data_IF_645738717039
#
_entry.id   IF_645738717039
#
_cell.length_a   1.000
_cell.length_b   1.000
_cell.length_c   1.000
_cell.angle_alpha   90.00
_cell.angle_beta   90.00
_cell.angle_gamma   90.00
#
_symmetry.space_group_name_H-M   'P 1'
#
loop_
_entity.id
_entity.type
_entity.pdbx_description
1 polymer ?
#
# COMPACT_ATOMS: atom_id res chain seq x y z
N UNK A 1 -15.28 -7.02 -8.45
CA UNK A 1 -13.27 -6.85 -8.82
C UNK A 1 -12.65 -7.27 -6.78
N UNK A 2 -12.10 -8.12 -6.87
CA UNK A 2 -10.80 -8.42 -5.68
C UNK A 2 -10.03 -7.28 -5.79
N UNK A 3 -9.62 -6.56 -4.66
CA UNK A 3 -8.72 -5.96 -4.49
C UNK A 3 -8.27 -6.11 -3.25
N UNK A 4 -6.51 -5.95 -2.44
CA UNK A 4 -5.78 -5.78 -2.05
C UNK A 4 -5.54 -5.07 -1.05
N UNK A 5 -5.14 -4.64 0.16
CA UNK A 5 -4.66 -3.42 0.76
C UNK A 5 -3.63 -4.08 2.14
N UNK A 6 -2.49 -4.20 1.19
CA UNK A 6 -1.14 -4.31 2.25
C UNK A 6 -1.27 -3.20 3.53
N UNK A 7 -1.12 -3.72 4.78
CA UNK A 7 -0.44 -2.57 5.95
C UNK A 7 -1.63 -2.11 5.81
N UNK A 8 -2.96 -1.67 5.97
CA UNK A 8 -3.90 -0.88 5.85
C UNK A 8 -4.20 -0.63 7.04
N UNK A 9 -3.78 -0.71 8.43
CA UNK A 9 -4.12 -0.67 9.59
C UNK A 9 -5.52 -0.97 10.15
N UNK A 10 -6.18 -0.29 10.57
CA UNK A 10 -7.42 0.07 10.84
C UNK A 10 -8.68 -0.30 9.53
N UNK A 11 -7.88 -1.08 8.40
CA UNK A 11 -8.78 -0.88 7.39
C UNK A 11 -9.50 0.37 6.19
N UNK A 12 -9.50 1.51 6.54
CA UNK A 12 -10.08 2.18 6.06
C UNK A 12 -10.14 2.91 4.82
N UNK A 13 -9.20 2.46 4.40
CA UNK A 13 -8.90 1.97 2.45
C UNK A 13 -9.74 0.72 2.08
N UNK A 14 -9.64 -0.13 2.82
CA UNK A 14 -10.53 -1.23 2.52
C UNK A 14 -11.63 -1.39 2.65
N UNK A 15 -12.09 -0.54 3.78
CA UNK A 15 -14.05 -0.55 4.12
C UNK A 15 -14.35 0.67 2.55
N UNK A 16 -13.69 1.85 2.61
CA UNK A 16 -14.56 2.41 1.45
C UNK A 16 -13.87 1.90 0.42
N UNK A 17 -13.08 0.68 -0.30
CA UNK A 17 -13.09 0.33 -1.20
C UNK A 17 -14.39 -0.57 -1.40
N UNK A 18 -15.14 -1.26 -0.36
CA UNK A 18 -15.82 -1.99 -0.23
C UNK A 18 -17.17 -1.43 -0.61
N UNK A 19 -17.33 -0.62 0.29
CA UNK A 19 -18.87 0.84 -0.05
C UNK A 19 -18.74 0.97 -1.72
N UNK A 20 -17.37 1.16 -2.33
CA UNK A 20 -17.22 1.34 -3.85
C UNK A 20 -17.43 -0.23 -4.34
N UNK A 21 -18.11 -1.15 -3.99
CA UNK A 21 -18.72 -2.20 -4.53
C UNK A 21 -17.14 -3.25 -4.67
N UNK A 22 -15.74 -3.12 -4.31
CA UNK A 22 -14.56 -4.23 -4.21
C UNK A 22 -14.72 -5.30 -3.13
N UNK A 23 -13.99 -6.51 -3.62
CA UNK A 23 -14.38 -7.24 -2.59
C UNK A 23 -12.73 -7.19 -1.85
N UNK A 24 -12.82 -6.56 -0.93
CA UNK A 24 -11.46 -5.95 -0.28
C UNK A 24 -10.82 -7.14 0.76
N UNK A 25 -9.80 -6.97 0.90
CA UNK A 25 -8.86 -7.94 1.83
C UNK A 25 -7.74 -7.12 2.53
N UNK A 26 -7.43 -7.20 3.29
CA UNK A 26 -6.30 -6.76 4.05
C UNK A 26 -5.50 -7.59 4.65
N UNK A 27 -4.28 -7.61 4.91
CA UNK A 27 -3.68 -8.48 5.69
C UNK A 27 -2.67 -7.29 6.22
N UNK A 28 -2.44 -7.65 7.62
CA UNK A 28 -1.65 -6.76 8.31
C UNK A 28 -0.76 -7.53 9.88
N UNK A 29 -0.08 -7.36 10.49
CA UNK A 29 0.07 -7.64 11.78
C UNK A 29 -0.39 -7.63 12.87
N UNK A 30 -1.23 -6.35 12.84
CA UNK A 30 -2.18 -5.59 13.84
C UNK A 30 -3.46 -6.70 14.26
N UNK A 31 -3.35 -7.23 15.41
CA UNK A 31 -4.75 -8.07 15.77
C UNK A 31 -5.78 -6.62 16.26
N UNK A 32 -5.17 -5.96 16.78
CA UNK A 32 -6.19 -4.80 17.06
C UNK A 32 -6.74 -3.97 15.71
N UNK A 33 -5.85 -3.48 14.71
CA UNK A 33 -6.27 -3.30 13.50
C UNK A 33 -7.73 -4.07 13.28
N UNK A 34 -7.27 -5.67 12.58
CA UNK A 34 -8.20 -6.82 12.57
C UNK A 34 -9.66 -6.05 13.28
N UNK A 35 -9.48 -6.11 14.45
CA UNK A 35 -10.75 -5.50 15.42
C UNK A 35 -11.57 -3.86 14.83
N UNK A 36 -10.66 -2.79 14.64
CA UNK A 36 -11.14 -1.73 14.15
C UNK A 36 -12.01 -1.63 12.90
N UNK A 37 -11.24 -2.43 11.53
CA UNK A 37 -11.21 -2.20 10.56
C UNK A 37 -12.77 -3.65 10.62
N UNK A 38 -13.16 -4.48 11.60
CA UNK A 38 -14.11 -5.17 11.77
C UNK A 38 -15.18 -4.33 12.37
N UNK A 39 -15.44 -3.50 12.80
CA UNK A 39 -16.36 -2.49 13.46
C UNK A 39 -16.82 -1.10 12.60
N UNK A 40 -15.52 -0.62 11.80
CA UNK A 40 -16.02 -0.19 10.79
C UNK A 40 -16.51 -0.54 9.75
N UNK A 41 -16.24 -1.29 9.51
CA UNK A 41 -16.92 -2.09 8.07
C UNK A 41 -18.67 -2.33 8.60
N UNK A 42 -18.65 -3.06 9.69
CA UNK A 42 -19.87 -3.01 10.54
C UNK A 42 -21.04 -2.07 10.28
N UNK A 43 -20.04 -0.48 10.90
CA UNK A 43 -20.89 0.78 10.35
C UNK A 43 -21.09 1.12 8.93
N UNK A 44 -20.52 0.76 8.51
CA UNK A 44 -20.61 1.06 6.81
C UNK A 44 -21.71 -0.07 6.42
N UNK A 45 -21.96 -1.22 6.82
CA UNK A 45 -22.77 -2.12 6.16
C UNK A 45 -22.07 -2.96 5.17
N UNK A 46 -20.78 -2.99 5.48
CA UNK A 46 -20.65 -3.78 4.51
C UNK A 46 -18.96 -4.99 4.91
N UNK A 47 -18.48 -5.63 4.11
CA UNK A 47 -17.74 -6.43 4.53
C UNK A 47 -15.90 -6.79 4.04
N UNK A 48 -15.11 -6.62 4.80
CA UNK A 48 -13.69 -6.98 4.66
C UNK A 48 -12.89 -7.99 4.68
N UNK A 49 -12.39 -8.70 4.29
CA UNK A 49 -11.61 -9.62 4.44
C UNK A 49 -10.43 -9.21 5.40
N UNK A 50 -10.06 -8.95 6.33
CA UNK A 50 -8.93 -9.23 7.05
C UNK A 50 -8.12 -10.31 7.83
N UNK A 51 -7.06 -10.57 7.24
CA UNK A 51 -5.86 -11.14 7.45
C UNK A 51 -4.75 -11.16 8.52
N UNK A 52 -4.75 -11.71 9.57
CA UNK A 52 -3.32 -11.01 10.85
C UNK A 52 -2.08 -12.05 9.48
N UNK A 53 -1.20 -11.38 9.16
CA UNK A 53 -0.27 -12.20 8.57
C UNK A 53 0.63 -11.42 8.36
N UNK A 54 1.76 -11.52 7.48
CA UNK A 54 3.38 -10.72 7.57
C UNK A 54 3.67 -11.14 5.65
N UNK A 55 3.66 -9.94 5.33
CA UNK A 55 4.46 -10.24 3.77
C UNK A 55 5.56 -10.69 3.63
N UNK A 56 6.67 -11.17 4.37
CA UNK A 56 7.76 -11.76 4.28
C UNK A 56 7.08 -13.29 4.02
N UNK A 57 6.14 -14.17 4.43
CA UNK A 57 5.45 -15.20 4.33
C UNK A 57 4.32 -15.58 3.55
N UNK A 58 3.26 -14.63 3.92
CA UNK A 58 2.59 -14.40 2.71
C UNK A 58 2.99 -15.05 1.39
N UNK A 59 1.93 -15.80 1.17
CA UNK A 59 1.54 -16.37 -0.37
C UNK A 59 0.45 -15.39 -1.01
N UNK A 60 0.39 -15.28 -2.30
CA UNK A 60 -0.07 -14.49 -2.97
C UNK A 60 -0.68 -15.42 -4.37
N UNK A 61 -2.11 -15.23 -4.45
CA UNK A 61 -2.58 -15.70 -5.58
C UNK A 61 -1.81 -15.08 -6.78
N UNK A 62 -1.66 -16.03 -8.05
CA UNK A 62 -1.39 -15.19 -8.98
C UNK A 62 -2.68 -14.30 -10.08
N UNK A 63 -2.64 -13.61 -10.47
CA UNK A 63 -3.63 -13.00 -11.84
C UNK A 63 -5.04 -12.61 -10.79
N UNK A 64 -5.01 -12.26 -9.15
CA UNK A 64 -6.65 -12.37 -8.31
C UNK A 64 -6.95 -10.76 -8.74
N UNK A 65 -6.43 -10.15 -8.09
CA UNK A 65 -6.54 -8.54 -7.60
C UNK A 65 -6.80 -8.09 -8.96
N UNK A 66 -7.68 -6.82 -9.07
CA UNK A 66 -7.67 -5.97 -9.99
C UNK A 66 -7.45 -4.77 -9.26
N UNK A 67 -7.12 -4.41 -8.29
CA UNK A 67 -6.62 -3.25 -7.51
C UNK A 67 -5.65 -3.60 -6.09
N UNK A 68 -4.28 -3.40 -6.15
CA UNK A 68 -3.44 -3.53 -4.75
C UNK A 68 -2.97 -1.90 -4.66
N UNK A 69 -3.17 -1.53 -3.28
CA UNK A 69 -2.87 -0.20 -2.93
C UNK A 69 -2.50 -0.58 -1.79
N UNK A 70 -1.25 0.44 -1.36
CA UNK A 70 0.03 0.52 -0.24
C UNK A 70 0.15 1.85 0.33
N UNK A 71 -0.68 1.89 0.96
CA UNK A 71 -0.78 3.68 1.70
C UNK A 71 0.65 3.53 2.88
N UNK A 72 1.12 4.19 2.97
CA UNK A 72 2.37 4.04 4.51
C UNK A 72 2.97 3.07 4.71
N UNK A 73 2.77 2.24 3.47
CA UNK A 73 3.50 0.69 4.02
C UNK A 73 5.44 1.10 3.60
N UNK A 74 5.76 1.44 4.84
CA UNK A 74 7.06 1.31 4.87
C UNK A 74 7.92 0.16 5.70
N UNK A 75 8.35 -0.35 5.27
CA UNK A 75 9.46 -1.39 5.38
C UNK A 75 10.41 -1.41 5.02
N UNK A 76 11.83 -2.24 5.78
CA UNK A 76 12.87 -2.22 5.24
C UNK A 76 13.30 -2.23 3.79
N UNK A 77 14.35 -1.99 3.10
CA UNK A 77 14.65 -1.94 2.12
C UNK A 77 15.24 -3.56 1.33
N UNK A 78 15.63 -4.52 2.27
CA UNK A 78 15.89 -5.38 1.97
C UNK A 78 14.72 -6.52 2.27
N UNK A 79 13.55 -6.19 2.85
CA UNK A 79 11.83 -6.93 2.79
C UNK A 79 11.64 -6.63 1.57
N UNK A 80 11.71 -4.88 1.15
CA UNK A 80 10.61 -4.35 0.59
C UNK A 80 11.12 -5.24 -0.97
N UNK A 81 12.72 -5.02 -1.40
CA UNK A 81 13.17 -5.25 -2.64
C UNK A 81 12.63 -6.77 -2.81
N UNK A 82 12.85 -7.48 -1.94
CA UNK A 82 12.64 -8.94 -2.17
C UNK A 82 10.87 -9.65 -2.51
N UNK A 83 10.10 -8.86 -0.98
CA UNK A 83 8.55 -9.14 -1.39
C UNK A 83 7.28 -8.16 -2.33
N UNK A 84 7.83 -7.30 -2.52
CA UNK A 84 6.93 -6.06 -3.12
C UNK A 84 6.67 -6.89 -4.31
N UNK A 85 7.49 -6.87 -5.21
CA UNK A 85 7.94 -7.21 -6.71
C UNK A 85 6.28 -8.90 -6.85
N UNK A 86 6.38 -9.26 -5.74
CA UNK A 86 5.52 -10.40 -5.55
C UNK A 86 4.30 -10.10 -5.51
N UNK A 87 3.80 -9.35 -4.69
CA UNK A 87 2.34 -8.20 -4.97
C UNK A 87 1.91 -8.28 -6.25
N UNK A 88 3.01 -7.80 -6.91
CA UNK A 88 2.69 -7.70 -8.65
C UNK A 88 1.94 -8.48 -9.19
N UNK A 89 2.58 -9.99 -8.81
CA UNK A 89 2.59 -10.96 -9.29
C UNK A 89 0.60 -11.36 -9.22
N UNK A 90 0.33 -11.15 -8.20
CA UNK A 90 -0.93 -10.86 -7.98
C UNK A 90 -2.43 -10.33 -8.20
N UNK A 91 -1.48 -9.16 -9.24
CA UNK A 91 -2.54 -8.11 -9.74
C UNK A 91 -3.13 -9.17 -11.29
N UNK A 92 -4.28 -9.29 -11.50
CA UNK A 92 -5.61 -9.45 -12.62
C UNK A 92 -4.28 -8.66 -13.96
N UNK A 93 -4.47 -9.51 -15.01
CA UNK A 93 -3.51 -8.65 -16.39
C UNK A 93 -4.55 -7.22 -16.32
N UNK A 94 -4.28 -5.99 -16.66
CA UNK A 94 -5.24 -4.85 -16.56
C UNK A 94 -5.45 -4.45 -15.24
N UNK A 95 -5.31 -4.92 -14.01
CA UNK A 95 -4.86 -4.43 -13.40
C UNK A 95 -4.00 -3.19 -12.60
N UNK A 96 -4.38 -2.95 -11.55
CA UNK A 96 -3.69 -1.91 -10.72
C UNK A 96 -3.22 -1.89 -9.53
N UNK A 97 -1.57 -0.89 -9.33
CA UNK A 97 -1.32 -0.81 -8.29
C UNK A 97 -0.91 0.31 -8.18
N UNK A 98 -0.51 0.95 -7.00
CA UNK A 98 -1.66 2.29 -6.49
C UNK A 98 -0.33 2.14 -5.38
N UNK A 99 0.51 3.21 -5.12
CA UNK A 99 1.18 2.98 -3.85
C UNK A 99 1.58 4.83 -3.69
N UNK A 100 1.26 5.10 -2.08
CA UNK A 100 1.50 6.21 -1.32
C UNK A 100 2.61 5.97 -0.71
N UNK A 101 3.62 6.90 -0.10
CA UNK A 101 4.74 6.73 0.75
C UNK A 101 5.11 8.08 1.20
N UNK A 102 5.97 8.04 2.31
CA UNK A 102 6.91 9.06 2.73
C UNK A 102 7.96 8.80 1.89
N UNK A 103 8.90 10.46 0.84
CA UNK A 103 10.09 10.63 0.34
C UNK A 103 10.88 10.60 1.63
N UNK A 104 12.47 10.68 1.22
CA UNK A 104 13.34 10.75 2.36
C UNK A 104 13.79 12.58 2.46
N UNK A 105 13.11 13.50 1.76
CA UNK A 105 13.12 14.65 2.11
C UNK A 105 11.82 14.93 3.08
N UNK A 106 11.38 13.73 3.47
CA UNK A 106 10.08 13.77 4.65
C UNK A 106 10.91 14.04 5.81
N UNK A 107 12.49 13.42 6.02
CA UNK A 107 12.46 13.23 7.14
C UNK A 107 13.09 14.29 8.19
N UNK A 108 13.01 16.05 8.06
CA UNK A 108 12.97 17.00 9.02
C UNK A 108 11.56 17.34 8.94
N UNK A 109 10.81 17.22 8.25
CA UNK A 109 9.24 17.50 8.56
C UNK A 109 8.75 16.89 9.62
N UNK A 110 7.24 17.00 10.20
CA UNK A 110 6.95 16.35 11.27
C UNK A 110 5.07 16.29 10.97
N UNK A 111 5.17 16.31 9.71
CA UNK A 111 3.61 15.95 9.41
C UNK A 111 3.63 14.29 8.97
N UNK A 112 4.15 13.46 9.80
CA UNK A 112 4.28 12.08 9.83
C UNK A 112 5.57 11.32 9.02
N UNK A 113 5.18 9.96 9.11
CA UNK A 113 6.33 9.36 8.51
C UNK A 113 7.59 8.71 9.29
N UNK A 114 8.49 7.34 9.19
CA UNK A 114 9.53 7.01 9.51
C UNK A 114 10.47 7.97 9.94
N UNK A 115 11.35 8.32 11.12
CA UNK A 115 12.67 8.97 11.52
C UNK A 115 13.34 8.21 11.12
N UNK A 116 13.37 6.99 10.19
CA UNK A 116 14.88 6.65 9.83
C UNK A 116 14.99 6.80 7.96
N UNK A 117 16.10 7.44 7.45
CA UNK A 117 15.86 7.66 6.12
C UNK A 117 16.09 6.27 5.21
N UNK A 118 16.56 5.16 5.96
CA UNK A 118 16.38 3.95 5.16
C UNK A 118 15.24 3.24 5.27
N UNK A 119 14.03 3.60 5.52
CA UNK A 119 12.46 3.76 5.43
C UNK A 119 12.10 4.23 4.94
N UNK A 120 12.11 5.29 4.52
CA UNK A 120 11.52 6.24 3.78
C UNK A 120 12.14 5.67 2.35
N UNK A 121 11.56 6.52 0.89
CA UNK A 121 11.11 6.17 -0.27
C UNK A 121 11.97 7.07 -1.11
N UNK A 122 12.92 6.37 -2.07
CA UNK A 122 13.22 7.06 -2.81
C UNK A 122 12.81 6.38 -4.21
N UNK A 123 12.13 7.66 -5.13
CA UNK A 123 11.56 6.72 -6.49
C UNK A 123 12.32 6.17 -7.40
N UNK A 124 13.31 6.48 -7.84
CA UNK A 124 14.44 5.57 -8.70
C UNK A 124 14.34 4.15 -8.18
N UNK A 125 14.97 4.03 -6.73
CA UNK A 125 14.45 2.84 -6.44
C UNK A 125 13.66 2.38 -6.42
N UNK A 126 12.60 2.85 -5.55
CA UNK A 126 11.63 1.67 -5.48
C UNK A 126 10.95 1.49 -7.22
N UNK A 127 11.04 2.68 -8.04
CA UNK A 127 10.55 2.05 -9.43
C UNK A 127 11.81 0.97 -9.74
N UNK A 128 12.52 1.46 -9.52
CA UNK A 128 13.40 0.14 -10.15
C UNK A 128 13.15 -1.46 -9.57
N UNK A 129 12.91 -1.66 -8.21
CA UNK A 129 12.30 -2.42 -7.85
C UNK A 129 11.12 -2.92 -8.17
N UNK A 130 9.71 -2.50 -8.42
CA UNK A 130 8.87 -2.71 -9.11
C UNK A 130 8.58 -2.94 -10.99
N UNK A 131 9.59 -2.42 -11.21
CA UNK A 131 9.88 -3.03 -12.68
C UNK A 131 11.02 -3.70 -12.93
N UNK A 132 11.41 -4.71 -12.69
CA UNK A 132 12.56 -5.31 -12.27
C UNK A 132 12.30 -6.62 -12.59
N UNK A 133 13.64 -7.23 -12.58
CA UNK A 133 13.12 -8.95 -13.48
C UNK A 133 12.42 -9.90 -12.61
N UNK A 134 12.18 -9.33 -10.94
CA UNK A 134 11.32 -10.27 -10.53
C UNK A 134 9.84 -9.69 -10.04
N UNK A 135 9.35 -8.87 -11.11
CA UNK A 135 8.17 -8.01 -11.31
C UNK A 135 7.83 -8.88 -12.57
N UNK A 136 6.61 -8.66 -12.50
CA UNK A 136 5.28 -8.97 -13.74
C UNK A 136 5.86 -7.71 -14.68
N UNK A 137 5.62 -7.73 -16.00
CA UNK A 137 5.88 -6.78 -16.76
C UNK A 137 4.71 -5.71 -16.56
N UNK A 138 4.17 -4.53 -16.09
CA UNK A 138 3.87 -3.34 -15.91
C UNK A 138 4.45 -2.23 -16.95
N UNK A 139 2.85 -1.72 -16.99
CA UNK A 139 2.90 -0.02 -17.40
C UNK A 139 2.91 1.01 -16.92
N UNK A 140 4.05 1.94 -16.36
CA UNK A 140 3.88 2.62 -15.25
C UNK A 140 2.93 4.00 -15.87
N UNK A 141 1.93 4.16 -15.22
CA UNK A 141 0.75 5.45 -15.29
C UNK A 141 1.43 7.15 -14.65
N UNK A 142 2.00 6.53 -13.37
CA UNK A 142 2.54 7.68 -12.91
C UNK A 142 3.46 7.27 -11.66
N UNK A 143 4.60 8.34 -11.38
CA UNK A 143 5.85 7.91 -10.21
C UNK A 143 5.99 9.24 -10.30
N UNK A 144 5.96 9.86 -9.06
CA UNK A 144 6.59 11.10 -8.89
C UNK A 144 6.80 11.45 -7.57
N UNK A 145 7.42 12.16 -6.85
CA UNK A 145 7.88 12.83 -5.74
C UNK A 145 6.76 14.62 -5.97
N UNK A 146 6.21 14.43 -4.53
CA UNK A 146 5.22 15.74 -4.52
C UNK A 146 5.37 16.22 -3.27
N UNK A 147 5.12 17.30 -3.05
CA UNK A 147 5.06 18.02 -2.01
C UNK A 147 3.05 18.17 -1.40
N UNK A 148 2.29 18.02 -0.38
CA UNK A 148 1.31 17.50 -0.12
C UNK A 148 0.88 18.30 0.99
N UNK A 149 -0.54 18.51 1.50
CA UNK A 149 -0.98 18.66 2.93
C UNK A 149 -1.71 17.46 3.21
N UNK A 150 -1.06 17.10 3.98
CA UNK A 150 -1.82 16.03 4.71
C UNK A 150 -3.08 16.66 5.97
N UNK A 151 -4.35 16.04 5.84
CA UNK A 151 -4.80 16.11 7.18
C UNK A 151 -5.94 14.95 7.44
N UNK A 152 -5.38 13.92 6.87
CA UNK A 152 -5.95 12.35 7.64
C UNK A 152 -5.65 11.72 8.96
N UNK A 153 -5.37 12.68 10.04
CA UNK A 153 -5.19 12.08 11.34
C UNK A 153 -4.12 12.99 12.12
N UNK A 154 -4.23 13.00 13.29
CA UNK A 154 -3.07 13.25 14.46
C UNK A 154 -1.61 13.09 14.00
N UNK A 155 -1.40 11.71 13.35
CA UNK A 155 -0.42 11.71 13.04
C UNK A 155 0.14 11.40 11.70
N UNK A 156 -0.94 12.10 10.74
CA UNK A 156 -0.19 12.70 9.72
C UNK A 156 -1.48 14.03 9.33
N UNK A 157 -0.57 14.84 9.52
CA UNK A 157 -0.84 16.17 9.54
C UNK A 157 0.12 16.98 9.37
N UNK A 158 -0.11 18.57 7.79
CA UNK A 158 0.49 19.18 7.76
C UNK A 158 1.60 18.83 6.49
N UNK A 159 2.47 19.59 6.05
CA UNK A 159 2.84 19.45 4.71
C UNK A 159 3.72 18.19 4.69
N UNK A 160 4.09 17.61 3.66
CA UNK A 160 4.77 16.44 3.55
C UNK A 160 5.07 15.84 2.10
N UNK A 161 6.23 15.32 1.91
CA UNK A 161 6.94 15.27 0.68
C UNK A 161 6.91 13.65 0.87
N UNK A 162 6.23 13.50 -0.56
CA UNK A 162 5.41 11.75 -0.51
C UNK A 162 6.00 11.43 -2.04
N UNK A 163 6.39 9.79 -2.21
CA UNK A 163 6.10 9.54 -3.74
C UNK A 163 5.08 8.43 -4.00
N UNK A 164 4.66 8.94 -4.99
CA UNK A 164 3.09 8.28 -6.04
C UNK A 164 3.54 7.40 -6.76
N UNK A 165 2.94 6.17 -6.61
CA UNK A 165 3.08 5.18 -8.13
C UNK A 165 1.65 4.84 -8.26
N UNK A 166 1.25 4.60 -9.60
CA UNK A 166 0.47 4.03 -10.48
C UNK A 166 1.16 3.79 -11.01
N UNK A 167 0.98 2.10 -11.25
CA UNK A 167 1.59 1.06 -12.32
C UNK A 167 0.02 0.10 -12.54
N UNK A 168 -0.07 -0.80 -14.13
CA UNK A 168 -0.65 -0.89 -14.30
C UNK A 168 -0.29 -2.47 -15.36
N UNK A 169 -0.50 -3.73 -14.66
CA UNK A 169 -0.13 -5.14 -15.15
C UNK A 169 -0.59 -5.17 -16.80
N UNK A 170 0.66 -5.59 -17.44
CA UNK A 170 -0.06 -5.39 -18.65
C UNK A 170 0.37 -7.22 -19.08
#
# INVERSE_FOLDING_TARGET
PAALFPADGEGRNAVWAATEGWASTVFDLSIEGKKKCKALAEEHGVSVAYEVDDLVVRDFPDAHYGLIACSWFHTPPAVRKKHMPRMLHALAHGGHFVMEGYHKTQLPLTSGGPKSLELLFELDEVLAELTGPSAPPVRILRASVEETVLDESDLHRGVANVVRFHLQRV
#
